data_IF_448921840190
#
_entry.id   IF_448921840190
#
_cell.length_a   1.000
_cell.length_b   1.000
_cell.length_c   1.000
_cell.angle_alpha   90.00
_cell.angle_beta   90.00
_cell.angle_gamma   90.00
#
_symmetry.space_group_name_H-M   'P 1'
#
loop_
_entity.id
_entity.type
_entity.pdbx_description
1 polymer ?
#
# COMPACT_ATOMS: atom_id res chain seq x y z
N UNK A 1 -2.02 4.03 15.99
CA UNK A 1 -3.51 3.19 14.87
C UNK A 1 -2.96 2.32 13.93
N UNK A 2 -1.98 2.57 13.04
CA UNK A 2 -1.21 1.34 12.04
C UNK A 2 -1.25 0.02 12.51
N UNK A 3 -0.25 -0.07 14.21
CA UNK A 3 -0.50 -1.50 15.11
C UNK A 3 -1.86 -2.06 15.26
N UNK A 4 -2.29 -0.97 15.71
CA UNK A 4 -4.27 -1.42 15.67
C UNK A 4 -4.86 -2.17 14.11
N UNK A 5 -4.18 -1.46 12.96
CA UNK A 5 -5.03 -2.43 12.24
C UNK A 5 -4.15 -3.54 11.41
N UNK A 6 -2.74 -3.26 11.44
CA UNK A 6 -2.03 -4.46 11.37
C UNK A 6 -2.73 -5.48 11.98
N UNK A 7 -3.03 -5.81 13.40
CA UNK A 7 -3.81 -6.38 14.30
C UNK A 7 -5.23 -6.63 13.57
N UNK A 8 -6.11 -5.80 13.13
CA UNK A 8 -6.78 -6.01 12.52
C UNK A 8 -7.28 -7.20 11.21
N UNK A 9 -6.36 -7.19 10.59
CA UNK A 9 -6.21 -7.59 9.58
C UNK A 9 -5.59 -8.86 9.89
N UNK A 10 -4.81 -9.28 10.97
CA UNK A 10 -4.49 -10.24 11.13
C UNK A 10 -2.55 -10.73 11.26
N UNK A 11 -2.09 -9.88 11.27
CA UNK A 11 -0.75 -9.45 11.48
C UNK A 11 0.23 -10.07 12.41
N UNK A 12 0.68 -10.84 12.50
CA UNK A 12 1.24 -11.54 14.06
C UNK A 12 2.13 -10.44 14.74
N UNK A 13 2.20 -10.20 16.02
CA UNK A 13 3.24 -8.93 16.62
C UNK A 13 3.70 -9.40 17.72
N UNK A 14 4.69 -9.31 17.90
CA UNK A 14 5.16 -9.09 19.11
C UNK A 14 5.91 -7.68 19.49
N UNK A 15 5.44 -6.79 20.48
CA UNK A 15 5.45 -5.41 20.91
C UNK A 15 6.34 -5.44 21.77
N UNK A 16 7.88 -5.05 21.96
CA UNK A 16 8.19 -4.52 23.39
C UNK A 16 8.64 -3.00 23.52
N UNK A 17 9.27 -2.59 24.26
CA UNK A 17 9.12 -1.55 24.80
C UNK A 17 9.92 -0.25 23.87
N UNK A 18 10.99 -1.20 22.49
CA UNK A 18 11.80 -0.06 21.31
C UNK A 18 11.70 -1.08 20.16
N UNK A 19 11.06 -1.89 20.07
CA UNK A 19 11.03 -2.91 18.76
C UNK A 19 9.35 -3.67 18.33
N UNK A 20 8.94 -4.07 17.47
CA UNK A 20 7.71 -4.99 17.24
C UNK A 20 8.54 -5.79 15.91
N UNK A 21 8.18 -6.99 16.29
CA UNK A 21 8.58 -8.30 16.03
C UNK A 21 7.54 -8.63 15.21
N UNK A 22 7.31 -8.48 13.25
CA UNK A 22 6.27 -8.91 12.81
C UNK A 22 6.87 -10.06 11.85
N UNK A 23 5.37 -11.04 11.99
CA UNK A 23 5.73 -11.81 10.85
C UNK A 23 4.18 -12.04 9.65
N UNK A 24 4.94 -11.73 8.54
CA UNK A 24 3.64 -12.25 7.59
C UNK A 24 2.76 -13.65 7.93
N UNK A 25 1.76 -13.30 7.84
CA UNK A 25 0.59 -13.92 7.72
C UNK A 25 0.25 -15.19 6.72
N UNK A 26 0.05 -15.81 6.91
CA UNK A 26 -0.39 -16.72 5.58
C UNK A 26 -1.96 -16.50 4.88
N UNK A 27 -2.47 -15.55 6.07
CA UNK A 27 -3.53 -14.76 5.17
C UNK A 27 -4.11 -13.75 6.10
N UNK A 28 -4.16 -12.90 5.01
CA UNK A 28 -5.03 -11.66 5.77
C UNK A 28 -6.35 -11.52 5.89
N UNK A 29 -6.84 -11.04 6.94
CA UNK A 29 -8.26 -10.49 6.61
C UNK A 29 -8.59 -8.68 6.22
N UNK A 30 -9.80 -8.86 5.51
CA UNK A 30 -10.33 -7.57 5.58
C UNK A 30 -10.91 -6.83 6.66
N UNK A 31 -10.58 -5.58 6.44
CA UNK A 31 -11.14 -4.27 7.54
C UNK A 31 -11.33 -2.71 6.67
N UNK A 32 -12.04 -2.42 8.02
CA UNK A 32 -12.36 -0.98 7.61
C UNK A 32 -11.11 0.04 8.06
N UNK A 33 -10.79 0.99 6.99
CA UNK A 33 -10.02 2.08 7.59
C UNK A 33 -10.85 3.51 7.58
N UNK A 34 -10.75 4.15 8.71
CA UNK A 34 -11.08 5.37 8.39
C UNK A 34 -9.90 6.14 8.76
N UNK A 35 -9.36 6.82 7.98
CA UNK A 35 -8.14 8.15 7.98
C UNK A 35 -9.18 8.93 8.84
N UNK A 36 -8.07 9.82 10.18
CA UNK A 36 -8.25 10.94 11.06
C UNK A 36 -6.70 11.43 11.40
N UNK A 37 -7.14 12.34 12.21
CA UNK A 37 -6.17 13.19 12.70
C UNK A 37 -5.48 12.07 14.06
N UNK A 38 -4.25 12.94 14.44
CA UNK A 38 -3.78 11.73 15.65
C UNK A 38 -5.10 12.33 16.55
N UNK A 39 -4.64 10.70 17.42
CA UNK A 39 -4.21 9.30 17.32
C UNK A 39 -4.99 8.15 16.08
N UNK A 40 -5.78 9.02 15.62
CA UNK A 40 -6.31 8.21 14.74
C UNK A 40 -5.44 7.84 13.53
N UNK A 41 -5.81 6.97 12.43
CA UNK A 41 -5.10 6.20 10.74
C UNK A 41 -4.72 7.38 10.13
N UNK A 42 -3.78 7.78 10.33
CA UNK A 42 -3.11 8.47 9.27
C UNK A 42 -3.11 8.73 7.89
N UNK A 43 -3.70 9.63 7.19
CA UNK A 43 -3.97 9.75 5.77
C UNK A 43 -2.76 9.56 5.16
N UNK A 44 -1.11 9.55 5.61
CA UNK A 44 -0.21 8.89 4.78
C UNK A 44 -0.38 7.92 4.60
N UNK A 45 -0.47 6.94 5.72
CA UNK A 45 -0.75 5.51 5.04
C UNK A 45 -1.97 4.94 4.43
N UNK A 46 -2.64 5.70 3.97
CA UNK A 46 -3.69 5.19 3.45
C UNK A 46 -3.81 4.76 2.07
N UNK A 47 -3.33 4.80 1.12
CA UNK A 47 -2.55 4.33 0.03
C UNK A 47 -1.67 3.15 0.05
N UNK A 48 -0.63 3.38 0.92
CA UNK A 48 0.21 1.86 0.98
C UNK A 48 -0.69 1.18 1.88
N UNK A 49 -1.62 1.25 2.93
CA UNK A 49 -2.65 -0.17 3.29
C UNK A 49 -3.41 -0.28 2.56
N UNK A 50 -3.78 0.53 1.01
CA UNK A 50 -4.69 0.39 0.43
C UNK A 50 -3.92 -0.92 -0.57
N UNK A 51 -3.25 -0.78 -0.69
CA UNK A 51 -2.21 -1.84 -1.70
C UNK A 51 -2.38 -2.94 -1.00
N UNK A 52 -2.09 -3.31 0.66
CA UNK A 52 -1.99 -4.63 1.59
C UNK A 52 -3.10 -5.10 1.68
N UNK A 53 -4.76 -4.32 1.53
CA UNK A 53 -5.88 -4.74 1.59
C UNK A 53 -5.67 -5.58 0.33
N UNK A 54 -5.39 -5.28 -0.73
CA UNK A 54 -5.56 -6.22 -1.92
C UNK A 54 -5.32 -7.51 -1.70
N UNK A 55 -4.62 -7.81 -0.67
CA UNK A 55 -4.15 -9.42 -0.30
C UNK A 55 -5.42 -9.80 0.91
N UNK A 56 -5.99 -8.42 1.10
CA UNK A 56 -7.31 -9.15 2.61
C UNK A 56 -8.27 -9.89 1.99
N UNK A 57 -8.31 -10.93 2.39
CA UNK A 57 -9.64 -12.04 2.33
C UNK A 57 -10.81 -11.17 2.58
N UNK A 58 -11.62 -10.93 1.67
CA UNK A 58 -12.72 -10.20 1.79
C UNK A 58 -13.46 -8.83 1.26
N UNK A 59 -14.02 -8.14 1.85
CA UNK A 59 -14.17 -6.72 1.25
C UNK A 59 -13.88 -5.68 2.35
N UNK A 60 -12.87 -4.87 2.42
CA UNK A 60 -12.51 -3.70 2.79
C UNK A 60 -12.90 -2.62 2.40
N UNK A 61 -13.52 -1.50 3.56
CA UNK A 61 -13.74 -0.40 3.29
C UNK A 61 -12.84 0.74 3.42
N UNK A 62 -12.28 1.80 2.82
CA UNK A 62 -11.65 2.88 3.39
C UNK A 62 -12.46 4.35 3.47
N UNK A 63 -12.82 4.88 4.14
CA UNK A 63 -13.12 5.98 4.39
C UNK A 63 -12.15 7.48 4.48
N UNK A 64 -11.73 7.89 3.86
CA UNK A 64 -10.47 8.97 3.85
C UNK A 64 -11.26 10.43 3.97
N UNK A 65 -10.69 11.02 5.47
CA UNK A 65 -12.04 12.00 5.85
C UNK A 65 -10.98 13.51 6.17
N UNK A 66 -9.90 13.38 5.50
CA UNK A 66 -8.87 14.16 5.74
C UNK A 66 -8.68 14.70 4.50
N UNK A 67 -8.34 13.85 3.40
CA UNK A 67 -8.33 14.91 2.35
C UNK A 67 -9.25 14.24 0.79
N UNK A 68 -9.72 15.07 -0.04
CA UNK A 68 -10.51 14.68 -1.20
C UNK A 68 -9.78 14.48 -2.22
N UNK A 69 -10.55 13.24 -2.88
CA UNK A 69 -9.50 12.86 -4.05
C UNK A 69 -8.07 11.83 -4.15
N UNK A 70 -8.00 11.05 -2.67
CA UNK A 70 -6.99 10.72 -2.47
C UNK A 70 -7.11 9.42 -2.84
N UNK A 71 -7.62 8.74 -4.18
CA UNK A 71 -7.55 7.34 -4.73
C UNK A 71 -6.92 6.73 -5.94
N UNK A 72 -6.34 7.89 -6.24
CA UNK A 72 -5.53 7.86 -7.53
C UNK A 72 -4.49 6.69 -7.53
N UNK A 73 -4.20 5.91 -6.75
CA UNK A 73 -2.89 4.89 -6.66
C UNK A 73 -4.31 3.55 -7.39
N UNK A 74 -5.42 3.66 -6.52
CA UNK A 74 -6.68 2.30 -7.05
C UNK A 74 -6.29 1.81 -8.31
N UNK A 75 -6.79 3.52 -9.48
CA UNK A 75 -6.52 3.34 -10.53
C UNK A 75 -5.54 2.49 -11.18
N UNK A 76 -4.16 2.50 -10.77
CA UNK A 76 -2.88 1.80 -10.77
C UNK A 76 -3.04 0.55 -10.70
N UNK A 77 -3.20 0.01 -8.83
CA UNK A 77 -3.88 -1.26 -8.73
C UNK A 77 -4.66 -1.87 -9.66
N UNK A 78 -5.86 -1.55 -9.96
CA UNK A 78 -6.51 -2.22 -11.14
C UNK A 78 -6.10 -2.38 -12.36
N UNK A 79 -5.07 -1.88 -12.50
CA UNK A 79 -4.01 -1.97 -14.37
C UNK A 79 -3.22 -3.75 -13.41
N UNK A 80 -2.97 -3.19 -12.69
CA UNK A 80 -2.32 -4.35 -11.91
C UNK A 80 -3.11 -5.77 -11.55
N UNK A 81 -4.38 -5.80 -11.44
CA UNK A 81 -5.39 -7.01 -11.22
C UNK A 81 -6.01 -6.74 -10.05
N UNK A 82 -5.36 -5.28 -9.18
CA UNK A 82 -6.93 -5.46 -7.83
C UNK A 82 -8.11 -5.04 -8.48
N UNK A 83 -9.02 -5.67 -7.51
CA UNK A 83 -10.60 -5.40 -7.51
C UNK A 83 -10.83 -4.15 -6.29
N UNK A 84 -10.84 -2.85 -7.07
CA UNK A 84 -11.35 -1.53 -5.98
C UNK A 84 -12.49 -1.04 -7.02
N UNK A 85 -13.40 -0.53 -5.60
CA UNK A 85 -14.12 0.57 -6.72
C UNK A 85 -14.42 1.79 -5.74
N UNK A 86 -14.25 3.22 -6.21
CA UNK A 86 -14.22 4.13 -5.63
C UNK A 86 -15.79 4.08 -5.80
N UNK A 87 -16.56 4.15 -4.65
CA UNK A 87 -18.24 5.00 -3.70
C UNK A 87 -18.00 6.51 -4.13
N UNK A 88 -17.29 7.19 -3.52
CA UNK A 88 -17.46 8.45 -3.76
C UNK A 88 -15.83 8.89 -3.66
N UNK A 89 -15.50 10.52 -3.64
CA UNK A 89 -14.08 11.01 -3.90
C UNK A 89 -13.74 11.05 -2.37
N UNK A 90 -14.30 10.50 -1.14
CA UNK A 90 -13.95 9.73 -0.06
C UNK A 90 -13.98 8.68 0.69
N UNK A 91 -14.48 7.68 -0.33
CA UNK A 91 -14.63 6.19 0.12
C UNK A 91 -14.76 5.25 -0.97
N UNK A 92 -13.62 3.98 -0.77
CA UNK A 92 -13.39 3.30 -1.66
C UNK A 92 -13.75 1.85 -1.24
N UNK A 93 -13.86 1.17 -2.04
CA UNK A 93 -13.96 -0.39 -1.54
C UNK A 93 -13.01 -1.19 -2.21
N UNK A 94 -12.38 -1.92 -1.43
CA UNK A 94 -11.04 -3.18 -2.14
C UNK A 94 -11.82 -4.38 -1.79
N UNK A 95 -11.78 -5.64 -2.58
CA UNK A 95 -11.87 -6.82 -2.61
C UNK A 95 -10.92 -8.00 -3.09
N UNK A 96 -10.68 -8.59 -1.70
CA UNK A 96 -9.25 -9.27 -2.16
C UNK A 96 -9.54 -10.68 -1.34
N UNK A 97 -8.74 -11.73 -1.97
CA UNK A 97 -6.95 -11.24 -1.94
C UNK A 97 -7.40 -11.15 -3.60
N UNK A 98 -6.18 -10.67 -4.33
CA UNK A 98 -6.14 -10.82 -6.04
C UNK A 98 -4.94 -10.96 -6.23
N UNK A 99 -4.67 -11.96 -7.10
CA UNK A 99 -3.77 -12.15 -7.40
C UNK A 99 -3.09 -10.77 -8.92
N UNK A 100 -2.03 -9.70 -8.09
CA UNK A 100 -1.48 -8.81 -8.97
C UNK A 100 -0.31 -9.10 -9.57
N UNK A 101 -0.49 -8.87 -10.69
CA UNK A 101 0.62 -8.97 -12.04
C UNK A 101 1.75 -7.94 -11.98
N UNK A 102 2.59 -7.98 -12.80
CA UNK A 102 3.82 -6.67 -13.13
C UNK A 102 3.39 -6.20 -14.16
N UNK A 103 3.43 -4.82 -13.58
CA UNK A 103 2.58 -4.11 -14.74
C UNK A 103 3.35 -2.75 -14.85
N UNK A 104 3.31 -2.04 -16.47
CA UNK A 104 3.80 -0.26 -16.14
C UNK A 104 2.86 0.55 -15.52
N UNK A 105 3.16 1.29 -14.12
CA UNK A 105 2.39 1.91 -13.63
C UNK A 105 2.94 2.76 -13.32
N UNK A 106 2.54 4.13 -13.13
CA UNK A 106 2.51 5.96 -12.36
C UNK A 106 2.44 6.44 -11.37
N UNK A 107 3.77 6.57 -10.63
CA UNK A 107 3.22 7.09 -9.26
C UNK A 107 3.14 8.65 -10.11
N UNK A 108 1.30 8.86 -9.08
CA UNK A 108 0.67 10.23 -9.46
C UNK A 108 1.51 11.39 -8.06
N UNK A 109 2.04 11.06 -7.35
CA UNK A 109 1.99 11.62 -5.95
C UNK A 109 3.14 10.37 -5.15
N UNK A 110 3.22 11.19 -4.10
CA UNK A 110 4.42 10.39 -3.33
C UNK A 110 3.60 9.07 -2.41
N UNK A 111 2.75 9.44 -2.29
CA UNK A 111 1.79 8.13 -1.34
C UNK A 111 1.48 6.98 -2.23
N UNK A 112 0.93 7.55 -3.68
CA UNK A 112 0.46 6.75 -4.15
C UNK A 112 1.68 6.05 -5.01
N UNK A 113 2.73 6.30 -5.12
CA UNK A 113 4.14 5.50 -5.49
C UNK A 113 4.47 4.94 -4.44
N UNK A 114 4.34 5.44 -3.41
CA UNK A 114 5.16 3.91 -2.21
C UNK A 114 3.85 2.87 -1.94
N UNK A 115 2.47 3.01 -2.46
CA UNK A 115 0.92 2.47 -2.38
C UNK A 115 1.61 0.91 -3.57
N UNK A 116 2.30 1.92 -4.73
CA UNK A 116 2.74 1.06 -6.27
C UNK A 116 3.93 0.36 -5.86
N UNK A 117 4.95 0.98 -4.85
CA UNK A 117 5.97 -0.16 -4.74
C UNK A 117 5.75 -1.32 -3.85
N UNK A 118 4.95 -1.45 -2.48
CA UNK A 118 4.47 -2.15 -2.25
C UNK A 118 3.57 -3.21 -3.03
N UNK A 119 2.77 -2.52 -4.03
CA UNK A 119 2.15 -3.80 -4.95
C UNK A 119 3.40 -4.47 -5.51
N UNK A 120 4.00 -3.39 -6.37
CA UNK A 120 5.25 -3.99 -7.15
C UNK A 120 6.31 -5.37 -6.59
N UNK A 121 6.19 -5.34 -5.07
CA UNK A 121 6.65 -6.44 -4.44
C UNK A 121 5.61 -7.64 -3.97
N UNK A 122 4.16 -7.44 -4.37
CA UNK A 122 3.67 -8.45 -3.63
C UNK A 122 3.37 -9.15 -5.06
N UNK A 123 3.21 -8.33 -6.17
CA UNK A 123 3.27 -8.80 -7.77
C UNK A 123 3.99 -10.16 -8.51
N UNK A 124 3.60 -10.79 -9.46
CA UNK A 124 3.72 -11.85 -9.88
C UNK A 124 4.38 -10.90 -11.43
N UNK A 125 6.05 -11.07 -11.77
CA UNK A 125 6.08 -10.87 -12.52
C UNK A 125 7.48 -9.38 -11.90
N UNK A 126 7.75 -8.55 -13.48
CA UNK A 126 8.27 -7.16 -13.16
C UNK A 126 7.30 -5.77 -13.12
N UNK A 127 7.41 -5.39 -12.09
CA UNK A 127 6.59 -3.95 -12.23
C UNK A 127 7.34 -2.75 -12.49
N UNK A 128 7.17 -1.71 -13.40
CA UNK A 128 7.80 -0.66 -14.17
C UNK A 128 7.19 0.38 -13.40
N UNK A 129 7.49 1.52 -12.69
CA UNK A 129 7.00 2.76 -11.73
C UNK A 129 7.52 4.04 -12.78
N UNK A 130 6.13 3.91 -13.50
CA UNK A 130 7.46 5.71 -13.99
C UNK A 130 6.65 6.98 -12.94
N UNK A 131 7.87 8.13 -13.14
CA UNK A 131 8.05 9.04 -12.30
C UNK A 131 7.90 8.53 -10.97
N UNK A 132 9.19 8.08 -10.91
CA UNK A 132 9.65 7.61 -9.45
C UNK A 132 9.96 8.70 -8.71
N UNK A 133 10.32 9.83 -9.19
CA UNK A 133 11.22 10.96 -8.72
C UNK A 133 10.08 11.27 -7.10
N UNK A 134 8.53 10.83 -7.70
CA UNK A 134 7.72 11.17 -6.10
C UNK A 134 7.78 10.76 -5.22
N UNK A 135 8.65 9.55 -5.51
CA UNK A 135 8.77 8.20 -4.02
C UNK A 135 10.06 8.77 -3.37
N UNK A 136 11.02 8.80 -4.65
CA UNK A 136 12.60 9.19 -3.85
C UNK A 136 12.49 10.12 -3.30
N UNK A 137 11.49 11.72 -3.40
CA UNK A 137 11.91 12.81 -3.11
C UNK A 137 11.89 12.91 -1.28
N UNK A 138 10.02 11.40 -1.05
CA UNK A 138 9.88 11.42 0.12
C UNK A 138 10.55 10.20 1.44
N UNK A 139 10.94 9.41 0.28
CA UNK A 139 11.50 8.33 0.77
C UNK A 139 12.96 8.21 0.88
N UNK A 140 13.89 8.58 1.79
CA UNK A 140 15.35 8.49 1.37
C UNK A 140 16.18 7.23 1.69
N UNK A 141 16.70 7.25 0.47
CA UNK A 141 17.42 5.80 0.56
C UNK A 141 16.53 4.30 0.21
N UNK A 142 15.08 4.66 -0.42
CA UNK A 142 14.02 3.50 -0.51
C UNK A 142 14.83 2.47 -0.91
N UNK A 143 15.18 2.90 -2.58
CA UNK A 143 15.91 1.24 -2.40
C UNK A 143 16.70 0.40 -2.06
N UNK A 144 17.79 1.44 -1.89
CA UNK A 144 19.02 0.31 -0.88
C UNK A 144 18.38 -0.21 0.19
N UNK A 145 17.31 0.53 1.01
CA UNK A 145 16.58 -0.21 2.62
C UNK A 145 16.15 -1.15 2.15
N UNK A 146 15.21 -0.89 0.95
CA UNK A 146 14.32 -2.81 0.32
C UNK A 146 15.30 -3.27 0.08
N UNK A 147 16.27 -3.20 -0.95
CA UNK A 147 17.31 -4.28 -1.42
C UNK A 147 18.00 -4.94 -0.10
N UNK A 148 18.44 -4.03 1.00
CA UNK A 148 18.83 -4.56 2.29
C UNK A 148 18.22 -5.58 3.10
N UNK A 149 16.78 -5.50 3.06
CA UNK A 149 16.19 -6.22 3.43
C UNK A 149 15.32 -7.50 2.76
N UNK A 150 15.89 -8.06 0.98
CA UNK A 150 15.94 -8.75 0.44
C UNK A 150 14.53 -8.40 -0.90
N UNK A 151 14.11 -7.82 -0.50
CA UNK A 151 13.49 -7.09 -2.15
C UNK A 151 14.02 -6.35 -3.37
N UNK A 152 13.54 -7.64 -4.54
CA UNK A 152 14.55 -7.14 -6.16
C UNK A 152 13.76 -5.82 -6.42
N UNK A 153 14.72 -5.06 -6.05
CA UNK A 153 14.06 -3.77 -6.72
C UNK A 153 15.43 -2.96 -7.44
N UNK A 154 15.04 -2.11 -7.87
CA UNK A 154 16.25 -1.43 -8.84
C UNK A 154 15.81 -0.17 -9.98
N UNK A 155 16.64 1.30 -9.24
CA UNK A 155 16.15 2.00 -10.07
C UNK A 155 16.86 2.09 -11.74
N UNK A 156 15.89 2.56 -12.43
CA UNK A 156 16.54 2.62 -13.98
C UNK A 156 16.71 3.87 -13.98
N UNK A 157 17.38 4.60 -15.01
CA UNK A 157 17.56 6.34 -15.39
C UNK A 157 16.84 5.68 -16.97
N UNK A 158 15.42 6.57 -17.13
CA UNK A 158 15.14 7.10 -18.42
C UNK A 158 16.00 7.55 -19.19
N UNK A 159 16.73 6.47 -20.82
CA UNK A 159 17.59 7.25 -21.43
C UNK A 159 16.68 8.05 -22.28
#
# INVERSE_FOLDING_TARGET
SLISKLEDVGVPMEIGVDYINIKAPEKLKATNVKTQVYPGFPTDLQQPFAALLTQATGKSVINETIYENRFQNLYELNKMGATTELLTNQKAVIVGPTKLSGKTVRATDLRAGASLVIAGLIANGTTTILDADYVLRGYEGLVEKLTNVGAKIKLEKED
#
